data_IF_148352557432
#
_entry.id   IF_148352557432
#
_cell.length_a   1.000
_cell.length_b   1.000
_cell.length_c   1.000
_cell.angle_alpha   90.00
_cell.angle_beta   90.00
_cell.angle_gamma   90.00
#
_symmetry.space_group_name_H-M   'P 1'
#
loop_
_entity.id
_entity.type
_entity.pdbx_description
1 polymer ?
#
# COMPACT_ATOMS: atom_id res chain seq x y z
N UNK A 1 -1.66 -14.08 8.86
CA UNK A 1 -0.56 -13.96 7.59
C UNK A 1 -0.74 -12.75 6.89
N UNK A 2 -1.66 -13.10 6.12
CA UNK A 2 -2.24 -12.05 4.80
C UNK A 2 -3.08 -11.07 5.61
N UNK A 3 -3.65 -10.52 6.77
CA UNK A 3 -4.07 -9.35 7.26
C UNK A 3 -2.61 -8.89 7.33
N UNK A 4 -1.75 -9.22 8.14
CA UNK A 4 -0.49 -8.86 8.82
C UNK A 4 0.40 -8.31 7.45
N UNK A 5 0.49 -8.65 6.35
CA UNK A 5 1.21 -8.07 4.60
C UNK A 5 0.03 -7.44 4.49
N UNK A 6 -0.75 -7.57 4.54
CA UNK A 6 -2.01 -6.18 3.97
C UNK A 6 -1.47 -4.99 4.41
N UNK A 7 -1.66 -4.93 6.08
CA UNK A 7 -1.69 -3.37 6.65
C UNK A 7 0.00 -3.06 6.56
N UNK A 8 0.72 -3.96 7.35
CA UNK A 8 2.40 -3.74 6.91
C UNK A 8 2.82 -3.03 5.43
N UNK A 9 2.18 -3.89 4.47
CA UNK A 9 2.49 -3.21 3.07
C UNK A 9 2.07 -1.94 2.76
N UNK A 10 0.51 -1.51 3.77
CA UNK A 10 0.05 -0.44 3.30
C UNK A 10 1.01 0.90 4.38
N UNK A 11 0.98 0.41 5.34
CA UNK A 11 1.96 1.78 5.99
C UNK A 11 3.30 1.72 5.59
N UNK A 12 3.99 0.67 5.39
CA UNK A 12 5.13 0.56 4.68
C UNK A 12 5.59 1.62 3.38
N UNK A 13 4.09 1.13 2.77
CA UNK A 13 4.20 2.26 1.47
C UNK A 13 3.62 3.36 1.35
N UNK A 14 3.15 3.49 2.01
CA UNK A 14 3.01 5.10 2.81
C UNK A 14 3.96 6.08 2.99
N UNK A 15 5.50 5.51 2.61
CA UNK A 15 6.71 6.39 3.10
C UNK A 15 7.79 5.74 2.14
N UNK A 16 7.22 4.59 1.53
CA UNK A 16 8.17 3.68 0.43
C UNK A 16 7.02 3.91 -0.83
N UNK A 17 7.84 3.77 -2.14
CA UNK A 17 7.29 3.89 -3.60
C UNK A 17 6.69 2.60 -3.38
N UNK A 18 5.43 2.14 -4.37
CA UNK A 18 5.31 0.60 -3.86
C UNK A 18 6.22 -0.06 -4.94
N UNK A 19 6.61 0.09 -6.14
CA UNK A 19 7.45 -0.31 -6.95
C UNK A 19 8.58 -0.96 -6.08
N UNK A 20 9.12 -0.41 -5.52
CA UNK A 20 10.78 -0.89 -5.04
C UNK A 20 10.34 -1.77 -3.67
N UNK A 21 9.01 -1.35 -2.82
CA UNK A 21 8.64 -2.26 -1.69
C UNK A 21 8.13 -3.73 -1.94
N UNK A 22 7.22 -3.44 -3.32
CA UNK A 22 7.10 -5.17 -3.46
C UNK A 22 8.09 -5.78 -4.24
N UNK A 23 9.14 -5.40 -4.71
CA UNK A 23 10.67 -6.04 -5.53
C UNK A 23 11.23 -6.57 -4.09
N UNK A 24 10.97 -6.13 -3.28
CA UNK A 24 11.76 -6.22 -1.54
C UNK A 24 10.62 -7.71 -0.80
N UNK A 25 9.34 -7.42 -1.28
CA UNK A 25 8.75 -8.43 -1.00
C UNK A 25 8.22 -9.68 -1.28
N UNK A 26 8.60 -9.53 -3.19
CA UNK A 26 8.41 -10.89 -3.94
C UNK A 26 9.36 -12.06 -3.34
N UNK A 27 9.95 -11.91 -2.98
CA UNK A 27 11.70 -12.75 -2.38
C UNK A 27 10.71 -13.47 -1.29
N UNK A 28 10.91 -12.71 -0.49
CA UNK A 28 9.88 -13.06 1.04
C UNK A 28 8.74 -13.99 0.66
N UNK A 29 7.97 -13.52 -0.03
CA UNK A 29 6.51 -14.47 -0.28
C UNK A 29 7.12 -15.35 -1.23
N UNK A 30 7.44 -15.59 -1.82
CA UNK A 30 8.17 -17.28 -2.56
C UNK A 30 9.01 -18.10 -1.60
N UNK A 31 9.98 -17.52 -0.80
CA UNK A 31 10.49 -18.22 0.38
C UNK A 31 8.90 -18.67 1.38
N UNK A 32 8.56 -18.19 1.24
CA UNK A 32 7.44 -18.40 2.52
C UNK A 32 6.33 -19.80 1.99
N UNK A 33 6.48 -19.55 0.01
CA UNK A 33 5.71 -20.54 -0.25
C UNK A 33 6.15 -21.71 -0.11
N UNK A 34 7.57 -21.72 -0.17
CA UNK A 34 8.87 -23.13 -0.59
C UNK A 34 8.90 -23.27 0.87
N UNK A 35 8.80 -22.82 1.83
CA UNK A 35 9.11 -23.08 3.04
C UNK A 35 7.46 -24.05 4.17
N UNK A 36 6.25 -23.12 3.79
CA UNK A 36 5.37 -23.38 4.17
C UNK A 36 4.37 -24.80 3.40
N UNK A 37 5.08 -24.68 1.69
CA UNK A 37 4.21 -25.80 1.18
C UNK A 37 2.55 -25.59 0.93
N UNK A 38 2.01 -24.25 1.23
CA UNK A 38 0.79 -23.79 0.94
C UNK A 38 0.64 -22.50 0.15
N UNK A 39 -0.63 -22.68 -0.91
CA UNK A 39 -1.06 -21.44 -1.55
C UNK A 39 -0.91 -20.67 -0.65
N UNK A 40 -0.04 -19.23 -1.46
CA UNK A 40 0.66 -18.14 -1.08
C UNK A 40 -0.40 -16.99 -1.93
N UNK A 41 -1.92 -17.40 -2.96
CA UNK A 41 -2.24 -16.49 -3.69
C UNK A 41 -2.78 -15.81 -2.59
N UNK A 42 -3.14 -15.77 -1.55
CA UNK A 42 -3.81 -14.84 -0.75
C UNK A 42 -3.02 -13.62 -0.13
N UNK A 43 -1.48 -14.06 -0.36
CA UNK A 43 -0.57 -13.20 0.32
C UNK A 43 -0.01 -12.51 -0.36
N UNK A 44 -0.30 -12.68 -2.28
CA UNK A 44 0.14 -11.61 -3.31
C UNK A 44 -1.27 -11.06 -3.16
N UNK A 45 -1.96 -11.18 -3.11
CA UNK A 45 -3.56 -10.40 -2.67
C UNK A 45 -3.28 -9.04 -1.95
N UNK A 46 -2.98 -9.83 -0.94
CA UNK A 46 -2.20 -8.69 0.29
C UNK A 46 -1.16 -7.94 0.04
N UNK A 47 -0.27 -8.42 -0.84
CA UNK A 47 0.65 -7.39 -1.10
C UNK A 47 0.11 -6.17 -2.11
N UNK A 48 -0.17 -6.92 -2.99
CA UNK A 48 -0.86 -6.06 -3.82
C UNK A 48 -2.04 -4.89 -3.34
N UNK A 49 -2.79 -5.29 -2.70
CA UNK A 49 -4.00 -4.08 -2.48
C UNK A 49 -3.02 -3.51 -1.36
N UNK A 50 -2.50 -4.15 -0.86
CA UNK A 50 -1.74 -3.18 0.63
C UNK A 50 -0.66 -2.14 -0.07
N UNK A 51 0.18 -2.46 -1.11
CA UNK A 51 0.95 -1.27 -1.31
C UNK A 51 0.55 -0.80 -2.51
N UNK A 52 -0.30 -0.98 -3.26
CA UNK A 52 -1.05 -0.30 -4.34
C UNK A 52 -1.65 1.21 -3.30
N UNK A 53 -2.49 0.48 -2.21
CA UNK A 53 -3.55 1.40 -1.67
C UNK A 53 -2.61 2.40 -0.84
N UNK A 54 -2.21 1.89 -0.09
CA UNK A 54 -1.11 2.26 1.08
C UNK A 54 -0.35 3.57 0.45
N UNK A 55 0.27 3.56 -0.81
CA UNK A 55 1.09 4.33 -1.34
C UNK A 55 0.72 6.00 -1.51
N UNK A 56 -1.15 5.72 -1.43
CA UNK A 56 -1.55 6.87 -1.43
C UNK A 56 -1.82 7.46 -0.05
N UNK A 57 -1.44 7.11 0.71
CA UNK A 57 -1.26 7.98 1.89
C UNK A 57 -0.53 9.33 2.39
N UNK A 58 0.79 9.50 1.78
CA UNK A 58 1.47 10.12 1.92
C UNK A 58 2.25 10.66 0.45
N UNK A 59 2.64 12.15 0.53
CA UNK A 59 2.78 12.94 -0.87
C UNK A 59 4.17 12.01 -1.28
N UNK A 60 4.81 11.16 -0.49
CA UNK A 60 6.30 10.79 -1.20
C UNK A 60 5.80 9.05 -1.60
N UNK A 61 5.06 8.75 -0.91
CA UNK A 61 4.63 6.99 -0.93
C UNK A 61 3.96 6.60 -2.25
N UNK A 62 4.18 7.20 -3.47
CA UNK A 62 4.01 7.00 -4.77
C UNK A 62 4.34 8.63 -6.04
N UNK A 63 5.23 8.07 -6.93
CA UNK A 63 5.43 8.90 -7.66
C UNK A 63 4.50 9.73 -8.22
N UNK A 64 3.25 9.61 -8.99
CA UNK A 64 1.66 10.09 -9.21
C UNK A 64 1.25 11.11 -7.82
N UNK A 65 1.56 11.12 -6.80
CA UNK A 65 1.56 12.21 -5.67
C UNK A 65 2.49 12.98 -5.95
N UNK A 66 3.87 13.00 -5.77
CA UNK A 66 5.03 14.16 -6.04
C UNK A 66 4.46 14.54 -7.68
N UNK A 67 4.32 14.20 -8.58
CA UNK A 67 3.32 14.81 -9.85
C UNK A 67 2.39 16.00 -9.68
N UNK A 68 1.07 15.04 -8.93
CA UNK A 68 0.20 16.15 -8.49
C UNK A 68 0.38 17.34 -7.38
N UNK A 69 1.66 17.11 -6.97
CA UNK A 69 2.27 17.79 -5.58
C UNK A 69 2.48 18.88 -6.48
N UNK A 70 3.50 18.87 -7.25
CA UNK A 70 4.94 19.41 -8.64
C UNK A 70 3.47 20.25 -8.93
N UNK A 71 2.24 19.55 -10.09
CA UNK A 71 1.44 20.63 -10.58
C UNK A 71 0.29 21.53 -9.71
N UNK A 72 0.14 20.82 -8.94
CA UNK A 72 -0.51 21.87 -7.66
C UNK A 72 0.46 23.54 -6.96
N UNK A 73 1.41 23.42 -7.05
CA UNK A 73 2.51 24.14 -6.41
C UNK A 73 3.09 24.98 -7.94
N UNK A 74 2.48 24.69 -8.97
CA UNK A 74 2.94 25.56 -10.01
C UNK A 74 1.60 26.16 -10.65
N UNK A 75 0.36 25.89 -9.64
CA UNK A 75 -0.66 26.67 -9.63
C UNK A 75 -0.47 27.72 -8.73
N UNK A 76 0.26 27.94 -8.00
CA UNK A 76 0.11 28.51 -6.90
C UNK A 76 -0.39 27.72 -5.27
N UNK A 77 -0.78 26.85 -5.29
CA UNK A 77 -1.05 25.84 -4.00
C UNK A 77 0.07 24.79 -3.85
N UNK A 78 1.18 25.57 -2.88
CA UNK A 78 2.21 24.54 -2.64
C UNK A 78 1.21 23.68 -1.72
N UNK A 79 1.11 22.37 -1.69
CA UNK A 79 0.70 21.64 -0.77
C UNK A 79 2.51 20.95 0.37
N UNK A 80 2.12 21.17 1.79
CA UNK A 80 3.25 20.64 2.28
C UNK A 80 2.68 19.02 2.80
N UNK A 81 3.94 18.27 3.19
CA UNK A 81 3.60 17.30 3.61
C UNK A 81 2.71 16.60 4.13
N UNK A 82 2.06 17.80 5.50
CA UNK A 82 1.48 17.56 6.32
C UNK A 82 -0.25 17.45 5.82
N UNK A 83 -0.02 18.74 4.83
CA UNK A 83 -1.66 18.67 4.30
C UNK A 83 -2.10 18.51 3.22
N UNK A 84 -1.43 17.34 2.41
CA UNK A 84 -1.78 16.08 1.60
C UNK A 84 -2.01 14.88 2.54
N UNK A 85 -1.44 14.80 3.57
CA UNK A 85 -1.69 13.57 4.55
C UNK A 85 -2.57 13.89 5.39
N UNK A 86 -3.01 14.88 5.56
CA UNK A 86 -4.21 15.01 6.36
C UNK A 86 -4.99 14.52 6.13
N UNK A 87 -5.09 14.58 4.63
CA UNK A 87 -6.80 14.58 3.48
C UNK A 87 -6.39 12.71 3.14
N UNK A 88 -5.20 12.53 2.34
CA UNK A 88 -5.13 11.00 1.95
C UNK A 88 -5.20 10.35 2.63
N UNK A 89 -4.37 10.47 4.49
CA UNK A 89 -4.08 9.44 5.03
C UNK A 89 -5.30 8.66 5.49
N UNK A 90 -6.67 9.47 5.95
CA UNK A 90 -8.03 8.96 6.04
C UNK A 90 -8.43 8.05 5.18
N UNK A 91 -8.15 8.57 3.75
CA UNK A 91 -8.95 7.91 2.91
C UNK A 91 -7.70 6.20 2.53
N UNK A 92 -6.76 6.38 2.41
CA UNK A 92 -5.93 5.35 2.71
C UNK A 92 -6.54 4.54 3.38
N UNK A 93 -6.75 4.63 4.65
CA UNK A 93 -7.33 4.25 5.87
C UNK A 93 -8.59 3.10 5.43
N UNK A 94 -9.28 3.55 4.88
CA UNK A 94 -10.41 3.67 4.35
C UNK A 94 -11.07 2.37 3.59
N UNK A 95 -9.65 2.78 2.80
CA UNK A 95 -9.71 1.63 1.33
C UNK A 95 -8.90 0.81 2.00
N UNK A 96 -8.31 0.60 3.10
CA UNK A 96 -7.12 -0.77 3.05
C UNK A 96 -8.03 -1.35 4.19
N UNK A 97 -9.36 -0.97 5.13
CA UNK A 97 -10.57 -1.87 5.75
C UNK A 97 -11.36 -2.27 4.74
N UNK A 98 -11.43 -1.99 3.50
CA UNK A 98 -12.63 -2.29 2.35
C UNK A 98 -11.39 -3.41 2.00
N UNK A 99 -10.28 -3.13 1.63
CA UNK A 99 -9.20 -4.56 1.09
C UNK A 99 -9.27 -5.46 1.91
N UNK A 100 -9.36 -5.31 3.69
CA UNK A 100 -9.29 -6.36 4.55
C UNK A 100 -10.29 -7.11 4.39
N UNK A 101 -11.53 -6.34 4.77
CA UNK A 101 -13.10 -6.94 4.91
C UNK A 101 -12.90 -8.06 3.37
N UNK A 102 -12.91 -7.25 2.01
CA UNK A 102 -12.68 -8.45 0.79
C UNK A 102 -11.42 -9.84 1.18
N UNK A 103 -10.10 -9.54 1.50
CA UNK A 103 -9.37 -10.61 1.98
C UNK A 103 -10.35 -11.64 2.64
N UNK A 104 -10.32 -11.28 4.01
CA UNK A 104 -11.49 -11.72 4.62
C UNK A 104 -12.20 -12.63 4.22
N UNK A 105 -13.30 -11.95 3.76
CA UNK A 105 -14.49 -12.69 2.85
C UNK A 105 -14.24 -13.87 1.51
N UNK A 106 -13.00 -13.51 1.01
CA UNK A 106 -12.56 -14.21 0.08
C UNK A 106 -12.43 -15.08 0.39
N UNK A 107 -10.97 -15.25 1.27
CA UNK A 107 -9.64 -16.46 1.63
C UNK A 107 -9.67 -16.83 2.90
N UNK A 108 -10.04 -15.92 4.30
CA UNK A 108 -11.09 -16.63 5.30
C UNK A 108 -12.30 -17.99 5.59
N UNK A 109 -13.54 -16.97 4.45
CA UNK A 109 -14.52 -17.89 4.83
C UNK A 109 -14.92 -18.58 3.81
#
# INVERSE_FOLDING_TARGET
MHILILWMSAIASAFIDNIPFVATMIPLIKSMAEISGMDVTSLWWALSLGACLGGNGTIIGASANVVVSSISASRGYALSFVDFMKVAFPFMIISIIISHVYIYIKFLL
#
